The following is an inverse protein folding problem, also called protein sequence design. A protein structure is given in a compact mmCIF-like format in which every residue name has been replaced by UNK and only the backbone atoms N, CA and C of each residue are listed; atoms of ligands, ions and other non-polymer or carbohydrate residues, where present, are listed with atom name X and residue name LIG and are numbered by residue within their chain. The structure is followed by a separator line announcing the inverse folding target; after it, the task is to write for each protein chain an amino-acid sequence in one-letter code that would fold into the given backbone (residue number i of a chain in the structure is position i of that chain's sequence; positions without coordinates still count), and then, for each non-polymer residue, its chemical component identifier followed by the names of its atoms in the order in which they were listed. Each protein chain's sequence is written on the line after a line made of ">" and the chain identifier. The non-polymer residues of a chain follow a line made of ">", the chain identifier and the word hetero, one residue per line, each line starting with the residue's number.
data_IF_419308236352
#
_entry.id   IF_419308236352
#
_cell.length_a   1.000
_cell.length_b   1.000
_cell.length_c   1.000
_cell.angle_alpha   90.00
_cell.angle_beta   90.00
_cell.angle_gamma   90.00
#
_symmetry.space_group_name_H-M   'P 1'
#
loop_
_entity.id
_entity.type
_entity.pdbx_description
1 polymer ?
#
# COMPACT_ATOMS: atom_id res chain seq x y z
N UNK A 1 -26.91 1.78 -4.99
CA UNK A 1 -25.53 1.24 -4.07
C UNK A 1 -24.34 2.88 -4.70
N UNK A 2 -24.48 3.60 -3.30
CA UNK A 2 -24.11 4.60 -2.96
C UNK A 2 -23.06 4.41 -3.26
N UNK A 3 -21.66 5.33 -4.12
CA UNK A 3 -20.37 5.03 -4.65
C UNK A 3 -20.00 5.26 -2.63
N UNK A 4 -19.05 4.15 -2.29
CA UNK A 4 -18.56 4.10 -0.92
C UNK A 4 -17.85 5.55 -1.12
N UNK A 5 -17.64 6.30 -0.03
CA UNK A 5 -16.57 7.91 0.37
C UNK A 5 -15.04 7.30 -0.58
N UNK A 6 -14.53 8.67 -1.61
CA UNK A 6 -13.59 7.96 -1.62
C UNK A 6 -12.72 8.32 -0.66
N UNK A 7 -12.14 7.44 -0.11
CA UNK A 7 -10.85 8.15 1.04
C UNK A 7 -9.74 8.75 -0.17
N UNK A 8 -9.40 9.78 0.49
CA UNK A 8 -8.16 10.97 -0.24
C UNK A 8 -7.04 10.69 0.92
N UNK A 9 -6.52 9.84 0.99
CA UNK A 9 -5.27 9.33 1.65
C UNK A 9 -3.82 9.64 0.43
N UNK A 10 -2.93 11.03 0.80
CA UNK A 10 -2.00 11.08 0.10
C UNK A 10 -0.94 10.45 -0.41
N UNK A 11 -0.58 10.22 -1.13
CA UNK A 11 0.54 9.05 -1.86
C UNK A 11 1.68 10.01 -2.77
N UNK A 12 2.61 9.91 -1.64
CA UNK A 12 3.92 10.96 -2.36
C UNK A 12 4.37 10.09 -3.66
N UNK A 13 4.75 11.23 -4.48
CA UNK A 13 5.30 10.61 -6.08
C UNK A 13 6.01 9.81 -6.09
N UNK A 14 7.14 9.77 -5.11
CA UNK A 14 7.75 8.51 -4.88
C UNK A 14 7.57 7.06 -4.28
N UNK A 15 6.30 6.83 -4.14
CA UNK A 15 6.03 5.71 -4.31
C UNK A 15 4.83 5.41 -5.32
N UNK A 16 4.43 6.32 -5.64
CA UNK A 16 4.20 6.09 -7.35
C UNK A 16 5.09 5.30 -8.41
N UNK A 17 6.39 6.17 -7.96
CA UNK A 17 7.37 5.44 -9.04
C UNK A 17 8.15 3.93 -8.61
N UNK A 18 7.86 4.10 -7.30
CA UNK A 18 8.21 2.49 -6.73
C UNK A 18 7.22 1.41 -7.26
N UNK A 19 5.94 1.61 -7.28
CA UNK A 19 4.76 0.82 -7.64
C UNK A 19 5.13 0.72 -9.15
N UNK A 20 5.36 2.01 -9.91
CA UNK A 20 5.56 1.68 -11.61
C UNK A 20 6.96 0.98 -11.84
N UNK A 21 7.62 0.97 -11.08
CA UNK A 21 9.44 0.35 -11.26
C UNK A 21 8.89 -1.40 -11.05
N UNK A 22 8.14 -2.14 -10.16
CA UNK A 22 7.61 -3.40 -9.95
C UNK A 22 6.48 -3.49 -10.45
N UNK A 23 5.55 -2.89 -11.04
CA UNK A 23 3.94 -2.81 -11.29
C UNK A 23 2.76 -4.33 -10.52
N UNK A 24 2.18 -3.21 -10.18
CA UNK A 24 1.16 -3.92 -9.43
C UNK A 24 0.35 -3.52 -8.36
N UNK A 25 -0.58 -4.05 -7.73
CA UNK A 25 -0.95 -3.56 -6.77
C UNK A 25 -0.44 -3.57 -5.20
N UNK A 26 -0.67 -2.99 -3.98
CA UNK A 26 0.29 -2.83 -2.39
C UNK A 26 -0.89 -2.96 -2.19
N UNK A 27 -0.72 -3.24 -0.63
CA UNK A 27 -1.68 -3.42 0.63
C UNK A 27 -0.80 -2.93 1.63
N UNK A 28 -0.85 -2.02 2.68
CA UNK A 28 -0.66 -1.37 3.82
C UNK A 28 -0.73 -2.66 4.55
N UNK A 29 0.11 -3.24 5.34
CA UNK A 29 0.23 -4.60 6.59
C UNK A 29 0.59 -3.52 7.65
N UNK A 30 0.22 -4.17 8.92
CA UNK A 30 0.80 -3.77 10.04
C UNK A 30 2.19 -4.54 10.56
N UNK A 31 3.42 -3.93 10.73
CA UNK A 31 4.39 -4.91 11.59
C UNK A 31 4.84 -3.82 12.65
N UNK A 32 5.55 -4.55 13.92
CA UNK A 32 5.92 -4.22 14.93
C UNK A 32 7.13 -2.50 14.69
N UNK A 33 7.25 -2.83 13.24
CA UNK A 33 8.20 -1.30 13.16
C UNK A 33 7.31 -0.11 12.22
N UNK A 34 5.85 -0.86 12.47
CA UNK A 34 4.74 0.60 11.90
C UNK A 34 4.29 -0.25 10.32
N UNK A 35 3.69 0.56 9.65
CA UNK A 35 2.87 0.16 8.75
C UNK A 35 3.80 0.31 7.19
N UNK A 36 3.92 -0.78 7.11
CA UNK A 36 4.77 -1.53 5.83
C UNK A 36 3.79 -1.51 4.73
N UNK A 37 4.43 -1.14 3.42
CA UNK A 37 3.63 -1.48 2.27
C UNK A 37 4.07 -2.58 1.51
N UNK A 38 2.89 -3.53 1.51
CA UNK A 38 3.35 -5.35 0.54
C UNK A 38 2.72 -5.59 -0.37
N UNK A 39 3.39 -5.78 -1.80
CA UNK A 39 2.38 -6.28 -2.51
C UNK A 39 1.45 -7.34 -2.42
N UNK A 40 0.39 -7.38 -3.19
CA UNK A 40 -0.68 -7.92 -3.03
C UNK A 40 -0.53 -9.37 -3.58
N UNK A 41 0.42 -9.65 -4.06
CA UNK A 41 1.22 -11.48 -4.18
C UNK A 41 1.17 -11.74 -3.18
N UNK A 42 1.95 -10.87 -2.06
CA UNK A 42 2.54 -11.37 -0.90
C UNK A 42 1.68 -11.69 0.33
N UNK A 43 0.58 -10.38 0.50
CA UNK A 43 -0.31 -10.13 1.42
C UNK A 43 -1.73 -9.67 0.70
N UNK A 44 -2.75 -10.48 0.06
CA UNK A 44 -3.86 -10.22 -0.51
C UNK A 44 -4.78 -8.78 0.06
N UNK A 45 -5.65 -8.40 -0.73
CA UNK A 45 -6.51 -7.39 -0.25
C UNK A 45 -7.72 -8.43 0.69
N UNK A 46 -8.04 -7.88 1.47
CA UNK A 46 -9.62 -8.53 1.73
C UNK A 46 -10.42 -7.31 1.56
N UNK A 47 -12.08 -7.97 1.15
CA UNK A 47 -13.41 -7.41 1.10
C UNK A 47 -13.52 -6.35 1.57
N UNK A 48 -13.08 -5.73 2.70
CA UNK A 48 -13.31 -5.14 3.79
C UNK A 48 -12.36 -4.13 3.56
N UNK A 49 -11.46 -4.16 2.93
CA UNK A 49 -9.95 -3.40 2.74
C UNK A 49 -10.76 -2.25 1.74
N UNK A 50 -10.56 -0.41 2.28
CA UNK A 50 -10.30 0.52 1.42
C UNK A 50 -9.40 0.66 0.34
N UNK A 51 -9.81 1.03 -0.60
CA UNK A 51 -9.30 1.01 -2.11
C UNK A 51 -8.86 3.04 -2.34
N UNK A 52 -7.69 3.16 -2.23
CA UNK A 52 -6.77 4.34 -1.94
C UNK A 52 -5.83 4.18 -3.75
N UNK A 53 -6.24 5.12 -4.56
CA UNK A 53 -5.88 5.00 -5.99
C UNK A 53 -4.70 6.09 -5.87
N UNK A 54 -3.14 5.23 -6.44
CA UNK A 54 -1.73 5.78 -6.83
C UNK A 54 -1.61 5.47 -7.80
N UNK A 55 -1.61 6.56 -8.60
CA UNK A 55 -1.60 7.10 -10.19
C UNK A 55 -2.07 5.85 -11.15
N UNK A 56 -1.45 4.75 -11.46
CA UNK A 56 -1.88 3.52 -12.45
C UNK A 56 -2.63 2.74 -11.27
N UNK A 57 -2.45 2.64 -9.97
CA UNK A 57 -2.28 1.42 -9.35
C UNK A 57 -3.28 1.88 -8.09
N UNK A 58 -3.81 0.72 -7.63
CA UNK A 58 -4.16 0.35 -6.05
C UNK A 58 -3.42 0.44 -4.59
N UNK A 59 -3.62 0.86 -3.99
CA UNK A 59 -3.61 0.62 -1.86
C UNK A 59 -4.26 0.35 -1.77
N UNK A 60 -4.28 -1.34 -0.98
CA UNK A 60 -5.78 -1.50 -0.28
C UNK A 60 -5.11 -0.97 1.28
N UNK A 61 -6.26 -0.81 2.07
CA UNK A 61 -5.64 -0.83 3.52
C UNK A 61 -7.03 -1.29 4.23
N UNK A 62 -6.71 -1.59 5.06
CA UNK A 62 -8.25 -2.19 6.02
C UNK A 62 -8.41 -1.10 6.76
N UNK A 63 -10.12 -1.19 6.33
CA UNK A 63 -11.23 0.03 7.46
C UNK A 63 -10.58 0.08 8.65
N UNK A 64 -10.18 -0.65 9.67
CA UNK A 64 -9.55 -0.16 10.55
C UNK A 64 -7.98 0.77 11.01
N UNK A 65 -7.52 0.58 9.91
CA UNK A 65 -6.06 1.23 9.83
C UNK A 65 -6.56 3.20 8.95
N UNK A 66 -7.09 3.24 8.49
CA UNK A 66 -7.39 3.97 7.98
C UNK A 66 -7.20 5.40 8.95
N UNK A 67 -7.89 5.38 9.80
CA UNK A 67 -7.71 6.35 10.76
C UNK A 67 -6.50 6.83 11.27
N UNK A 68 -5.27 5.90 11.36
CA UNK A 68 -3.64 6.37 11.62
C UNK A 68 -2.88 6.25 10.54
N UNK A 69 -3.31 6.53 9.09
CA UNK A 69 -2.62 6.66 8.31
C UNK A 69 -2.99 7.93 7.59
N UNK A 70 -2.29 8.62 7.39
CA UNK A 70 -2.33 10.22 7.02
C UNK A 70 -1.94 10.42 5.76
N UNK A 71 -1.18 9.98 5.82
CA UNK A 71 0.41 10.18 4.36
C UNK A 71 0.99 8.47 3.46
N UNK A 72 0.69 8.11 2.57
CA UNK A 72 1.82 6.70 2.13
C UNK A 72 2.85 7.17 1.40
N UNK A 73 3.83 7.72 1.99
CA UNK A 73 5.33 7.40 1.57
C UNK A 73 6.61 6.57 1.76
N UNK A 74 7.86 6.72 1.21
CA UNK A 74 8.96 5.56 1.22
C UNK A 74 9.06 5.06 2.32
N UNK A 75 8.77 5.94 3.33
CA UNK A 75 8.89 5.48 4.76
C UNK A 75 8.19 4.10 5.17
N UNK A 76 6.98 3.79 4.54
CA UNK A 76 6.41 2.65 4.48
C UNK A 76 7.10 1.48 3.57
N UNK A 77 7.61 1.39 2.71
CA UNK A 77 8.72 0.61 1.79
C UNK A 77 9.66 -0.17 2.86
N UNK A 78 9.45 -1.50 3.47
CA UNK A 78 10.15 -1.93 4.30
C UNK A 78 11.78 -2.43 3.10
N UNK A 79 12.98 -1.82 4.10
CA UNK A 79 13.89 -1.55 3.17
C UNK A 79 14.52 -2.73 3.13
N UNK A 80 14.40 -3.94 3.71
CA UNK A 80 15.27 -5.31 3.27
C UNK A 80 15.01 -5.14 1.86
N UNK A 81 13.68 -5.07 1.10
CA UNK A 81 13.78 -5.29 -0.07
C UNK A 81 14.57 -4.58 -1.37
N UNK A 82 15.35 -3.49 -0.84
CA UNK A 82 15.83 -2.79 -1.35
C UNK A 82 17.40 -3.86 -1.68
N UNK A 83 17.90 -4.69 -0.40
CA UNK A 83 18.86 -5.74 -0.98
C UNK A 83 18.06 -6.64 -1.62
N UNK A 84 18.52 -7.12 -3.02
CA UNK A 84 17.67 -8.80 -3.72
C UNK A 84 18.07 -10.08 -2.66
N UNK A 85 16.55 -10.71 -3.16
CA UNK A 85 16.00 -11.69 -2.85
C UNK A 85 15.77 -11.85 -1.08
N UNK A 86 14.53 -11.74 -1.26
CA UNK A 86 13.15 -12.19 -0.49
C UNK A 86 11.83 -11.27 -0.51
N UNK A 87 10.64 -11.19 -1.16
CA UNK A 87 10.34 -12.27 -1.41
C UNK A 87 9.71 -12.31 -3.04
N UNK A 88 10.20 -12.95 -4.15
CA UNK A 88 9.73 -13.27 -5.21
C UNK A 88 9.23 -14.91 -5.41
N UNK A 89 8.41 -15.02 -4.61
CA UNK A 89 7.33 -15.43 -4.73
C UNK A 89 5.78 -15.03 -5.75
#
# INVERSE_FOLDING_TARGET
>A
MSPLPAYEIPVTDEVIAYMDERGGDFRVSTACSGPVLMSVKVKPPKPTDVVIKAGGHIIYISRYQLEWISEISMRMVPRFFFTGSEYAL
#
